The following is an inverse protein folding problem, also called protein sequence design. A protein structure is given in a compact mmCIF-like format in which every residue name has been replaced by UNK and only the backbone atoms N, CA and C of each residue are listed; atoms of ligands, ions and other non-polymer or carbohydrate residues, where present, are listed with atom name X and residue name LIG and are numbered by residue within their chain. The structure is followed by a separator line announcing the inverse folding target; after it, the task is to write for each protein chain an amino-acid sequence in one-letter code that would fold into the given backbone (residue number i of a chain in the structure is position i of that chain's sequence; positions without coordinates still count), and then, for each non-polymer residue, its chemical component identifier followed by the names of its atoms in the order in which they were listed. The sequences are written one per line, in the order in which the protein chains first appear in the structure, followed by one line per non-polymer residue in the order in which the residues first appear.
data_IF_538015368273
#
_entry.id   IF_538015368273
#
_cell.length_a   1.000
_cell.length_b   1.000
_cell.length_c   1.000
_cell.angle_alpha   90.00
_cell.angle_beta   90.00
_cell.angle_gamma   90.00
#
_symmetry.space_group_name_H-M   'P 1'
#
loop_
_entity.id
_entity.type
_entity.pdbx_description
1 polymer ?
#
# COMPACT_ATOMS: atom_id res chain seq x y z
N UNK A 1 29.90 -5.40 -71.25
CA UNK A 1 29.92 -4.25 -70.53
C UNK A 1 28.98 -4.57 -69.82
N UNK A 2 29.24 -5.04 -68.19
CA UNK A 2 28.75 -4.97 -67.13
C UNK A 2 27.22 -5.04 -66.96
N UNK A 3 27.25 -6.45 -66.10
CA UNK A 3 26.18 -6.63 -65.58
C UNK A 3 25.86 -6.09 -64.22
N UNK A 4 24.26 -5.63 -63.84
CA UNK A 4 23.85 -4.50 -62.93
C UNK A 4 22.87 -5.80 -62.28
N UNK A 5 23.19 -6.42 -61.26
CA UNK A 5 22.39 -7.46 -60.66
C UNK A 5 22.10 -6.65 -59.54
N UNK A 6 20.80 -6.32 -59.38
CA UNK A 6 20.32 -4.82 -58.08
C UNK A 6 19.65 -6.53 -57.43
N UNK A 7 20.94 -6.56 -56.33
CA UNK A 7 20.53 -7.15 -55.08
C UNK A 7 19.89 -6.28 -53.93
N UNK A 8 18.04 -6.18 -54.02
CA UNK A 8 17.16 -5.91 -53.37
C UNK A 8 17.43 -6.75 -51.82
N UNK A 9 18.17 -6.45 -50.90
CA UNK A 9 18.39 -6.68 -49.64
C UNK A 9 17.06 -5.73 -48.68
N UNK A 10 16.38 -6.60 -48.81
CA UNK A 10 15.36 -6.58 -47.93
C UNK A 10 14.99 -6.87 -46.27
N UNK A 11 16.11 -5.72 -46.00
CA UNK A 11 16.23 -5.97 -44.22
C UNK A 11 14.93 -5.74 -43.61
N UNK A 12 14.65 -6.48 -43.35
CA UNK A 12 12.79 -6.95 -42.54
C UNK A 12 13.71 -6.43 -41.04
N UNK A 13 13.27 -5.10 -40.80
CA UNK A 13 13.76 -5.09 -39.49
C UNK A 13 12.22 -5.61 -38.74
N UNK A 14 12.49 -6.62 -38.09
CA UNK A 14 11.86 -6.84 -37.65
C UNK A 14 11.14 -6.20 -35.72
N UNK A 15 11.11 -5.18 -36.05
CA UNK A 15 10.87 -4.42 -34.77
C UNK A 15 9.49 -5.20 -33.81
N UNK A 16 10.61 -6.03 -32.81
CA UNK A 16 9.89 -6.20 -32.00
C UNK A 16 9.44 -5.67 -30.79
N UNK A 17 7.49 -4.58 -31.35
CA UNK A 17 7.03 -4.25 -30.63
C UNK A 17 6.99 -4.94 -29.43
N UNK A 18 8.02 -5.13 -28.32
CA UNK A 18 7.50 -5.56 -26.78
C UNK A 18 6.63 -4.84 -26.40
N UNK A 19 5.38 -5.39 -26.48
CA UNK A 19 4.63 -4.82 -25.27
C UNK A 19 4.56 -4.91 -24.57
N UNK A 20 4.92 -3.76 -23.66
CA UNK A 20 5.18 -2.89 -22.29
C UNK A 20 3.47 -3.64 -21.68
N UNK A 21 3.66 -4.90 -20.93
CA UNK A 21 3.07 -5.21 -20.21
C UNK A 21 2.81 -4.25 -19.31
N UNK A 22 1.74 -3.53 -19.01
CA UNK A 22 0.93 -2.11 -18.35
C UNK A 22 1.32 -2.91 -16.99
N UNK A 23 1.93 -2.04 -15.78
CA UNK A 23 2.58 -2.06 -14.06
C UNK A 23 1.19 -2.87 -13.60
N UNK A 24 0.91 -3.87 -13.34
CA UNK A 24 -0.24 -3.77 -12.26
C UNK A 24 0.10 -3.39 -10.82
N UNK A 25 -1.06 -3.35 -10.43
CA UNK A 25 -1.06 -3.40 -8.85
C UNK A 25 -1.64 -4.35 -7.61
N UNK A 26 -1.66 -4.72 -6.31
CA UNK A 26 -2.33 -4.91 -5.68
C UNK A 26 -2.89 -4.01 -4.50
N UNK A 27 -4.51 -4.59 -4.50
CA UNK A 27 -4.72 -3.32 -3.52
C UNK A 27 -5.92 -4.58 -2.75
N UNK A 28 -5.62 -4.29 -1.61
CA UNK A 28 -6.36 -4.48 -0.66
C UNK A 28 -7.51 -3.76 -0.11
N UNK A 29 -8.64 -3.98 0.64
CA UNK A 29 -9.60 -3.45 1.17
C UNK A 29 -10.10 -4.78 2.59
N UNK A 30 -9.30 -4.28 3.36
CA UNK A 30 -10.06 -4.84 5.03
C UNK A 30 -11.22 -5.06 5.24
N UNK A 31 -11.97 -3.84 4.91
CA UNK A 31 -13.10 -3.67 5.24
C UNK A 31 -14.06 -4.36 4.46
N UNK A 32 -13.83 -4.53 3.35
CA UNK A 32 -14.73 -5.14 1.75
C UNK A 32 -13.95 -6.57 1.92
N UNK A 33 -13.15 -7.16 2.55
CA UNK A 33 -12.64 -8.72 2.53
C UNK A 33 -12.43 -9.11 1.33
N UNK A 34 -11.79 -8.24 0.30
CA UNK A 34 -11.24 -8.65 -1.09
C UNK A 34 -9.60 -7.67 -0.87
N UNK A 35 -9.14 -8.95 -2.17
CA UNK A 35 -7.97 -8.56 -2.83
C UNK A 35 -8.29 -8.13 -4.41
N UNK A 36 -7.61 -7.20 -5.11
CA UNK A 36 -7.59 -6.79 -6.22
C UNK A 36 -6.31 -6.67 -6.97
N UNK A 37 -6.22 -7.90 -8.37
CA UNK A 37 -5.40 -7.01 -9.26
C UNK A 37 -5.54 -5.71 -9.75
N UNK A 38 -5.39 -4.55 -10.02
CA UNK A 38 -5.50 -3.71 -10.81
C UNK A 38 -4.64 -3.22 -11.86
N UNK A 39 -5.01 -2.69 -13.17
CA UNK A 39 -4.24 -2.32 -13.88
C UNK A 39 -4.84 -0.82 -14.67
N UNK A 40 -4.22 0.30 -14.09
CA UNK A 40 -5.08 1.19 -13.92
C UNK A 40 -6.36 1.52 -13.50
N UNK A 41 -7.18 1.94 -13.60
CA UNK A 41 -8.59 1.48 -13.04
C UNK A 41 -9.44 0.49 -13.12
N UNK A 42 -8.75 -0.71 -14.21
CA UNK A 42 -9.31 -1.57 -14.23
C UNK A 42 -8.95 -2.56 -13.19
N UNK A 43 -9.73 -3.60 -12.80
CA UNK A 43 -9.78 -4.44 -11.95
C UNK A 43 -9.34 -5.88 -13.10
N UNK A 44 -8.43 -6.43 -13.11
CA UNK A 44 -8.37 -7.91 -13.51
C UNK A 44 -8.51 -9.18 -12.77
N UNK A 45 -8.57 -9.15 -11.57
CA UNK A 45 -9.35 -10.33 -11.09
C UNK A 45 -9.41 -9.59 -9.41
N UNK A 46 -10.25 -10.54 -9.18
CA UNK A 46 -10.79 -9.63 -7.56
C UNK A 46 -11.00 -11.13 -7.07
N UNK A 47 -10.70 -11.26 -5.47
CA UNK A 47 -10.44 -12.81 -4.58
C UNK A 47 -10.75 -12.09 -3.30
N UNK A 48 -11.76 -13.05 -2.45
CA UNK A 48 -11.56 -12.85 -1.07
C UNK A 48 -10.43 -13.13 -0.34
N UNK A 49 -10.17 -12.41 1.38
CA UNK A 49 -9.16 -12.61 1.98
C UNK A 49 -9.84 -13.28 3.23
N UNK A 50 -9.07 -13.35 3.95
CA UNK A 50 -9.06 -13.89 5.16
C UNK A 50 -7.68 -12.83 5.74
N UNK A 51 -7.88 -12.35 7.04
CA UNK A 51 -6.81 -11.39 7.48
C UNK A 51 -6.57 -11.35 8.88
N UNK A 52 -5.83 -10.44 9.68
CA UNK A 52 -6.06 -10.47 11.09
C UNK A 52 -7.11 -9.95 11.76
N UNK A 53 -7.13 -9.86 12.88
CA UNK A 53 -8.82 -9.42 13.98
C UNK A 53 -9.13 -8.02 13.27
N UNK A 54 -10.34 -7.90 13.01
CA UNK A 54 -11.20 -7.08 12.78
C UNK A 54 -11.27 -6.02 13.27
N UNK A 55 -10.71 -4.75 13.19
CA UNK A 55 -10.45 -3.28 13.92
C UNK A 55 -10.30 -2.45 13.08
N UNK A 56 -10.88 -0.96 13.83
CA UNK A 56 -10.71 0.45 13.26
C UNK A 56 -9.35 0.38 13.51
N UNK A 57 -8.96 0.37 14.53
CA UNK A 57 -7.29 0.22 14.71
C UNK A 57 -6.47 -0.06 13.87
N UNK A 58 -5.18 0.58 13.74
CA UNK A 58 -4.03 -0.03 13.38
C UNK A 58 -3.08 -1.04 13.77
N UNK A 59 -2.72 -1.46 13.25
CA UNK A 59 -0.95 -2.40 13.32
C UNK A 59 0.14 -1.42 13.85
N UNK A 60 0.32 -2.15 15.05
CA UNK A 60 0.99 -0.46 15.97
C UNK A 60 2.54 -1.39 16.92
N UNK A 61 1.90 -3.04 17.02
CA UNK A 61 2.87 -3.81 18.45
C UNK A 61 2.83 -5.41 17.67
N UNK A 62 4.00 -6.44 18.00
CA UNK A 62 3.50 -7.68 18.02
C UNK A 62 2.73 -8.08 18.54
N UNK A 63 2.03 -8.84 17.80
CA UNK A 63 1.09 -9.60 18.72
C UNK A 63 -0.52 -9.01 18.97
N UNK A 64 -0.87 -7.89 18.46
CA UNK A 64 -1.59 -7.25 18.18
C UNK A 64 -2.58 -7.94 17.42
N UNK A 65 -1.73 -9.15 16.52
CA UNK A 65 -2.75 -9.97 15.37
C UNK A 65 -3.61 -9.05 14.21
N UNK A 66 -3.02 -7.65 14.37
CA UNK A 66 -3.32 -6.80 13.26
C UNK A 66 -2.83 -6.73 11.97
N UNK A 67 -3.77 -7.11 10.88
CA UNK A 67 -3.08 -6.94 9.35
C UNK A 67 -2.78 -5.23 9.19
N UNK A 68 -1.34 -4.98 8.79
CA UNK A 68 -0.58 -3.44 8.63
C UNK A 68 -1.73 -2.90 7.28
N UNK A 69 -1.60 -1.56 7.62
CA UNK A 69 -2.54 -0.51 6.27
C UNK A 69 -1.06 0.10 5.74
N UNK A 70 -1.04 0.52 4.39
CA UNK A 70 -0.63 1.80 4.23
C UNK A 70 0.13 1.03 2.47
N UNK A 71 1.28 1.43 2.29
CA UNK A 71 2.03 0.91 0.99
C UNK A 71 3.19 0.02 1.19
N UNK A 72 2.83 -1.05 0.59
CA UNK A 72 4.29 -2.36 0.63
C UNK A 72 4.41 -2.86 -0.67
N UNK A 73 5.65 -3.32 -0.95
CA UNK A 73 6.11 -4.20 -1.79
C UNK A 73 6.15 -5.18 -1.48
N UNK A 74 6.35 -6.82 -2.64
CA UNK A 74 6.77 -7.92 -2.31
C UNK A 74 8.29 -7.96 -2.32
N UNK A 75 8.57 -8.77 -1.09
CA UNK A 75 10.05 -8.99 -1.16
C UNK A 75 10.63 -10.20 -1.30
N UNK A 76 9.81 -11.36 -1.13
CA UNK A 76 10.02 -12.46 -1.11
C UNK A 76 8.95 -13.53 -1.71
N UNK A 77 8.60 -14.12 -2.58
CA UNK A 77 8.07 -15.13 -2.92
C UNK A 77 8.64 -16.42 -2.80
N UNK A 78 7.68 -17.32 -1.71
CA UNK A 78 8.61 -18.71 -1.83
C UNK A 78 7.26 -19.74 -1.19
N UNK A 79 7.60 -21.01 -1.46
CA UNK A 79 6.80 -21.82 -1.30
C UNK A 79 7.01 -22.04 0.60
N UNK A 80 5.48 -22.45 1.11
CA UNK A 80 5.30 -22.36 2.91
C UNK A 80 4.09 -23.82 2.54
N UNK A 81 3.98 -24.07 4.16
CA UNK A 81 2.94 -24.39 4.56
C UNK A 81 1.67 -24.30 4.37
N UNK A 82 1.35 -22.87 3.83
CA UNK A 82 0.47 -22.29 3.23
C UNK A 82 0.47 -22.34 1.85
N UNK A 83 0.75 -22.86 0.70
CA UNK A 83 1.33 -22.98 -0.88
C UNK A 83 2.38 -22.31 -0.71
N UNK A 84 2.31 -21.05 -0.51
CA UNK A 84 3.24 -19.69 -1.41
C UNK A 84 3.35 -18.64 -0.24
N UNK A 85 4.04 -18.41 0.54
CA UNK A 85 4.22 -16.77 1.18
C UNK A 85 4.86 -15.52 0.60
N UNK A 86 3.91 -15.11 -0.17
CA UNK A 86 4.63 -13.37 -0.56
C UNK A 86 5.10 -12.46 0.69
N UNK A 87 6.13 -12.43 0.62
CA UNK A 87 6.73 -11.49 2.33
C UNK A 87 6.43 -9.97 1.51
N UNK A 88 5.72 -9.18 2.72
CA UNK A 88 6.00 -7.88 2.73
C UNK A 88 6.64 -7.12 3.52
N UNK A 89 7.47 -5.67 2.50
CA UNK A 89 8.10 -4.91 3.41
C UNK A 89 7.82 -4.69 4.85
N UNK A 90 7.04 -5.12 5.65
CA UNK A 90 6.19 -4.21 6.71
C UNK A 90 7.50 -4.54 7.95
N UNK A 91 8.28 -3.95 9.16
CA UNK A 91 7.63 -2.27 8.38
C UNK A 91 8.22 -1.77 7.93
N UNK A 92 7.67 -0.63 7.14
CA UNK A 92 7.92 -0.02 6.14
C UNK A 92 8.64 1.49 6.64
N UNK A 93 8.82 2.41 6.29
CA UNK A 93 9.38 3.63 6.78
C UNK A 93 8.13 4.58 7.41
N UNK A 94 7.11 4.57 6.91
CA UNK A 94 5.94 5.45 7.44
C UNK A 94 5.70 4.34 8.81
N UNK A 95 5.76 3.28 8.66
CA UNK A 95 5.24 2.27 10.29
C UNK A 95 6.10 2.55 11.46
N UNK A 96 7.40 2.54 10.60
CA UNK A 96 8.32 3.33 11.44
C UNK A 96 8.27 4.33 12.19
N UNK A 97 7.84 5.14 11.60
CA UNK A 97 7.84 7.20 12.04
C UNK A 97 6.37 7.24 12.63
N UNK A 98 5.61 6.45 12.55
CA UNK A 98 4.10 6.45 13.24
C UNK A 98 4.78 5.50 14.68
N UNK A 99 5.46 4.52 14.71
CA UNK A 99 5.81 4.12 16.03
C UNK A 99 6.68 5.17 16.77
N UNK A 100 7.64 5.90 16.10
CA UNK A 100 8.32 6.89 16.76
C UNK A 100 7.77 7.72 17.37
N UNK A 101 6.77 8.35 16.31
CA UNK A 101 5.64 9.59 16.75
C UNK A 101 5.02 9.00 17.97
N UNK A 102 4.76 8.00 18.15
CA UNK A 102 3.50 7.46 19.28
C UNK A 102 4.44 7.15 20.64
N UNK A 103 5.92 7.12 20.40
CA UNK A 103 6.95 6.94 21.93
C UNK A 103 6.72 5.44 21.81
N UNK A 104 6.80 4.81 20.85
CA UNK A 104 6.78 3.25 20.65
C UNK A 104 8.20 2.71 20.56
N UNK A 105 8.98 3.09 19.73
CA UNK A 105 10.82 3.23 19.73
C UNK A 105 11.02 4.42 20.00
N UNK A 106 12.47 4.42 20.87
CA UNK A 106 13.29 5.40 20.95
C UNK A 106 14.38 5.88 19.70
N UNK A 107 14.24 7.28 19.25
CA UNK A 107 15.42 8.09 18.92
C UNK A 107 15.97 7.03 18.00
N UNK A 108 17.74 6.76 19.31
CA UNK A 108 18.39 5.75 18.15
C UNK A 108 18.36 4.58 17.48
N UNK A 109 17.09 4.02 18.40
CA UNK A 109 16.33 2.93 17.23
C UNK A 109 15.23 3.17 16.04
N UNK A 110 14.87 4.47 16.28
CA UNK A 110 14.66 5.03 15.09
C UNK A 110 15.47 5.17 14.03
N UNK A 111 16.52 5.98 14.32
CA UNK A 111 17.63 6.20 13.28
C UNK A 111 18.15 4.95 12.78
N UNK A 112 18.68 4.15 13.64
CA UNK A 112 19.39 2.91 13.15
C UNK A 112 18.40 2.52 12.21
N UNK A 113 16.71 2.10 12.26
CA UNK A 113 16.27 1.23 11.37
C UNK A 113 16.05 2.30 9.67
N UNK A 114 15.55 3.30 9.92
CA UNK A 114 16.21 4.35 9.01
C UNK A 114 17.27 3.82 8.00
N UNK A 115 18.32 3.84 8.81
CA UNK A 115 19.72 3.71 8.34
C UNK A 115 19.58 2.41 7.40
N UNK A 116 19.04 0.96 7.82
CA UNK A 116 18.51 0.04 7.74
C UNK A 116 17.85 0.03 6.43
N UNK A 117 16.84 0.41 5.93
CA UNK A 117 15.90 0.78 5.39
C UNK A 117 16.70 1.16 3.83
N UNK A 118 17.48 2.33 4.23
CA UNK A 118 17.99 3.15 3.45
C UNK A 118 18.97 2.00 2.45
N UNK A 119 19.94 1.77 3.33
CA UNK A 119 20.67 0.08 2.91
C UNK A 119 20.18 -1.30 2.24
N UNK A 120 18.62 -1.13 1.87
CA UNK A 120 17.99 -1.82 1.75
C UNK A 120 17.50 -3.21 2.36
N UNK A 121 18.07 -2.89 3.73
CA UNK A 121 18.00 -4.00 4.81
C UNK A 121 16.53 -4.14 4.85
N UNK A 122 15.85 -5.60 5.54
CA UNK A 122 14.78 -5.55 6.64
C UNK A 122 14.72 -5.27 7.57
N UNK A 123 14.00 -4.63 7.90
CA UNK A 123 13.94 -4.41 10.24
C UNK A 123 13.14 -5.66 10.27
N UNK A 124 13.83 -6.45 10.72
CA UNK A 124 12.96 -8.16 11.12
C UNK A 124 12.92 -7.68 12.95
N UNK A 125 12.54 -8.37 13.45
CA UNK A 125 12.10 -8.67 15.02
C UNK A 125 11.87 -7.26 15.67
N UNK A 126 11.08 -6.41 14.69
CA UNK A 126 10.82 -5.14 15.55
C UNK A 126 10.25 -5.12 16.78
N UNK A 127 9.57 -4.23 17.29
CA UNK A 127 8.51 -3.98 18.73
C UNK A 127 7.32 -4.50 17.57
N UNK A 128 7.14 -3.79 16.32
CA UNK A 128 5.69 -3.82 15.70
C UNK A 128 5.53 -4.92 14.58
N UNK A 129 6.74 -6.09 14.73
CA UNK A 129 6.65 -7.30 14.79
C UNK A 129 7.31 -7.90 13.04
N UNK A 130 6.92 -8.33 12.46
CA UNK A 130 7.37 -8.62 11.06
C UNK A 130 6.54 -9.91 10.47
N UNK A 131 7.38 -10.26 9.18
CA UNK A 131 7.09 -11.18 8.81
C UNK A 131 5.55 -11.39 8.22
N UNK A 132 5.11 -10.29 7.69
CA UNK A 132 3.82 -10.11 6.89
C UNK A 132 3.41 -10.57 5.86
N UNK A 133 2.30 -11.53 4.97
CA UNK A 133 2.84 -11.59 3.76
C UNK A 133 1.39 -12.18 3.13
N UNK A 134 1.35 -12.47 2.11
CA UNK A 134 0.05 -12.90 1.37
C UNK A 134 0.41 -14.32 0.88
N UNK A 135 -1.01 -15.05 1.56
CA UNK A 135 -0.22 -16.56 1.45
C UNK A 135 -2.01 -17.70 1.22
N UNK A 136 -2.08 -18.71 1.13
CA UNK A 136 -2.71 -19.93 0.84
C UNK A 136 -3.52 -20.41 2.32
N UNK A 137 -3.97 -21.46 2.02
CA UNK A 137 -4.55 -21.87 3.48
C UNK A 137 -6.01 -21.49 4.00
N UNK A 138 -6.90 -21.11 3.01
CA UNK A 138 -8.66 -20.41 2.64
C UNK A 138 -8.19 -19.26 3.02
N UNK A 139 -9.40 -18.32 2.37
CA UNK A 139 -9.78 -16.68 2.63
C UNK A 139 -10.75 -16.81 4.18
N UNK A 140 -11.46 -18.27 4.58
CA UNK A 140 -11.97 -18.03 5.74
C UNK A 140 -11.42 -19.19 6.03
N UNK A 141 -12.28 -19.50 7.74
CA UNK A 141 -12.29 -20.76 8.63
C UNK A 141 -13.70 -21.08 8.85
N UNK A 142 -14.24 -22.00 8.60
CA UNK A 142 -15.63 -22.56 8.74
C UNK A 142 -15.46 -22.34 10.64
N UNK A 143 -16.03 -21.82 11.04
CA UNK A 143 -16.65 -22.60 12.24
C UNK A 143 -17.95 -22.48 13.07
N UNK A 144 -18.40 -22.74 13.89
CA UNK A 144 -19.90 -23.40 14.28
C UNK A 144 -19.98 -22.51 15.32
N UNK A 145 -21.45 -21.78 15.49
CA UNK A 145 -21.77 -20.46 16.64
C UNK A 145 -23.38 -21.46 16.70
N UNK A 146 -23.99 -21.93 17.78
CA UNK A 146 -25.29 -21.77 18.09
C UNK A 146 -25.86 -23.25 17.25
N UNK A 147 -25.21 -23.76 16.31
CA UNK A 147 -25.47 -24.89 15.37
C UNK A 147 -25.50 -24.18 14.24
N UNK A 148 -24.94 -23.00 14.04
CA UNK A 148 -25.11 -22.60 12.28
C UNK A 148 -23.48 -22.50 12.19
N UNK A 149 -23.03 -22.94 10.77
CA UNK A 149 -22.12 -22.73 10.04
C UNK A 149 -21.84 -21.18 9.93
N UNK A 150 -20.43 -20.22 9.82
CA UNK A 150 -20.36 -19.43 9.89
C UNK A 150 -19.07 -19.16 9.04
N UNK A 151 -18.35 -18.19 8.28
CA UNK A 151 -17.09 -18.04 7.52
C UNK A 151 -16.60 -16.87 8.96
N UNK A 152 -15.26 -16.98 9.47
CA UNK A 152 -14.30 -16.45 10.11
C UNK A 152 -13.19 -15.82 8.91
N UNK A 153 -13.25 -14.87 8.45
CA UNK A 153 -12.25 -14.24 7.74
C UNK A 153 -11.36 -13.66 8.34
N UNK A 154 -11.26 -13.92 10.04
CA UNK A 154 -10.64 -13.04 11.08
C UNK A 154 -9.22 -13.94 11.65
N UNK A 155 -8.63 -14.86 10.93
CA UNK A 155 -8.07 -16.23 11.63
C UNK A 155 -6.49 -16.01 11.78
N UNK A 156 -6.08 -14.94 10.41
CA UNK A 156 -4.69 -14.69 10.72
C UNK A 156 -4.06 -14.19 11.53
N UNK A 157 -2.70 -13.94 12.20
CA UNK A 157 -1.99 -13.37 13.00
C UNK A 157 -1.34 -11.95 12.60
N UNK A 158 -2.20 -11.55 11.47
CA UNK A 158 -2.18 -10.17 10.96
C UNK A 158 -1.19 -10.52 9.31
N UNK A 159 -1.28 -11.33 8.74
CA UNK A 159 -1.37 -11.89 6.89
C UNK A 159 -2.28 -11.57 6.39
N UNK A 160 -2.33 -11.61 5.16
CA UNK A 160 -3.59 -11.84 4.15
C UNK A 160 -3.96 -13.25 3.46
N UNK A 161 -4.61 -13.86 3.80
CA UNK A 161 -5.05 -15.36 3.13
C UNK A 161 -5.64 -15.34 2.40
N UNK A 162 -5.84 -16.15 0.89
CA UNK A 162 -6.25 -16.08 0.11
C UNK A 162 -6.84 -17.61 -0.48
N UNK A 163 -7.76 -18.19 -0.61
CA UNK A 163 -7.98 -19.93 -1.30
C UNK A 163 -6.68 -20.02 -2.25
N UNK A 164 -6.40 -21.33 -1.76
CA UNK A 164 -4.97 -22.00 -2.73
C UNK A 164 -5.47 -21.57 -4.04
N UNK A 165 -6.01 -21.55 -4.82
CA UNK A 165 -6.76 -22.01 -6.12
C UNK A 165 -6.31 -20.33 -6.66
N UNK A 166 -7.18 -19.57 -5.67
CA UNK A 166 -7.36 -17.62 -6.03
C UNK A 166 -5.29 -17.52 -5.39
N UNK A 167 -4.80 -18.46 -4.67
CA UNK A 167 -3.05 -17.63 -4.71
C UNK A 167 -2.67 -17.94 -6.13
N UNK A 168 -2.68 -19.49 -6.24
CA UNK A 168 -2.28 -19.65 -7.67
C UNK A 168 -2.67 -18.77 -8.79
N UNK A 169 -3.54 -18.10 -8.92
CA UNK A 169 -4.38 -17.59 -9.70
C UNK A 169 -3.00 -15.98 -10.08
N UNK A 170 -3.41 -15.51 -8.55
CA UNK A 170 -2.43 -14.62 -8.41
C UNK A 170 -0.66 -14.66 -8.55
N UNK A 171 -0.68 -15.55 -8.37
CA UNK A 171 0.96 -15.70 -8.54
C UNK A 171 1.58 -15.75 -10.18
N UNK A 172 0.50 -15.87 -11.09
CA UNK A 172 0.64 -15.18 -12.40
C UNK A 172 0.74 -13.81 -12.52
N UNK A 173 0.52 -12.55 -11.77
CA UNK A 173 0.42 -11.28 -11.93
C UNK A 173 1.40 -10.35 -11.00
N UNK A 174 2.46 -11.31 -9.81
CA UNK A 174 2.92 -11.14 -9.39
C UNK A 174 4.71 -11.62 -9.06
N UNK A 175 5.30 -10.17 -8.76
CA UNK A 175 6.56 -10.38 -8.63
C UNK A 175 7.13 -9.55 -8.02
N UNK A 176 8.94 -10.17 -7.11
CA UNK A 176 9.29 -9.14 -6.57
C UNK A 176 9.48 -7.40 -6.93
N UNK A 177 9.70 -6.55 -5.98
CA UNK A 177 9.38 -5.22 -5.99
C UNK A 177 7.72 -4.71 -6.75
N UNK A 178 6.64 -6.02 -6.46
CA UNK A 178 5.59 -5.58 -6.68
C UNK A 178 4.77 -4.42 -5.43
N UNK A 179 4.23 -3.87 -6.00
CA UNK A 179 3.51 -2.30 -4.96
C UNK A 179 2.52 -3.03 -4.39
N UNK A 180 1.58 -3.21 -3.40
CA UNK A 180 0.57 -3.42 -2.66
C UNK A 180 0.38 -2.63 -1.81
N UNK A 181 -0.91 -2.20 -1.95
CA UNK A 181 -1.86 -1.20 -1.05
C UNK A 181 -2.64 -1.72 0.05
N UNK A 182 -2.88 -1.09 1.40
CA UNK A 182 -3.67 -2.36 1.83
C UNK A 182 -4.43 -1.31 3.05
N UNK A 183 -5.56 -0.56 2.82
CA UNK A 183 -6.64 -0.13 3.62
C UNK A 183 -7.70 -0.52 4.15
N UNK A 184 -8.34 0.32 5.33
CA UNK A 184 -9.45 0.21 5.86
C UNK A 184 -10.32 1.19 5.26
N UNK A 185 -11.32 1.08 3.65
CA UNK A 185 -12.38 1.74 3.57
C UNK A 185 -13.47 2.34 4.82
N UNK A 186 -13.56 1.60 6.01
CA UNK A 186 -14.85 2.46 6.79
C UNK A 186 -13.93 3.32 7.94
N UNK A 187 -12.67 3.36 7.84
CA UNK A 187 -12.03 4.49 8.60
C UNK A 187 -12.08 5.51 7.96
N UNK A 188 -12.07 6.88 8.48
CA UNK A 188 -12.07 8.07 8.20
C UNK A 188 -10.76 8.38 7.56
N UNK A 189 -11.11 9.56 6.23
CA UNK A 189 -10.32 9.48 5.08
C UNK A 189 -8.93 10.14 5.76
N UNK A 190 -8.72 10.63 6.60
CA UNK A 190 -7.62 11.22 7.49
C UNK A 190 -6.96 10.34 7.77
N UNK A 191 -7.49 9.33 8.44
CA UNK A 191 -6.63 8.10 9.18
C UNK A 191 -6.31 7.02 7.89
N UNK A 192 -6.83 7.07 6.66
CA UNK A 192 -6.32 6.35 5.27
C UNK A 192 -5.19 6.86 5.17
N UNK A 193 -5.06 8.19 4.82
CA UNK A 193 -3.90 8.81 4.32
C UNK A 193 -2.81 9.11 5.12
N UNK A 194 -2.98 8.86 6.31
CA UNK A 194 -2.22 8.54 7.48
C UNK A 194 -1.32 7.31 7.52
N UNK A 195 -1.77 6.41 6.77
CA UNK A 195 -1.07 4.91 6.71
C UNK A 195 -0.17 5.29 5.22
N UNK A 196 -0.79 6.50 4.55
CA UNK A 196 -0.33 6.52 3.21
C UNK A 196 0.88 7.30 2.74
N UNK A 197 0.54 8.50 3.73
CA UNK A 197 1.61 9.78 3.67
C UNK A 197 3.47 9.45 3.50
N UNK A 198 4.13 9.98 3.33
CA UNK A 198 5.28 10.19 3.49
C UNK A 198 5.99 11.46 5.03
N UNK A 199 6.22 10.76 5.69
CA UNK A 199 6.73 11.26 7.27
C UNK A 199 7.47 13.01 7.10
N UNK A 200 7.03 14.07 6.77
CA UNK A 200 8.38 15.27 6.66
C UNK A 200 8.39 15.89 7.81
N UNK A 201 8.00 15.73 8.77
CA UNK A 201 8.61 16.15 10.25
C UNK A 201 8.04 15.18 11.85
N UNK A 202 8.65 14.22 12.29
CA UNK A 202 8.26 13.82 13.14
C UNK A 202 8.96 14.60 14.51
N UNK A 203 8.03 14.97 15.67
CA UNK A 203 8.58 15.33 16.95
C UNK A 203 8.17 14.77 17.82
N UNK A 204 8.10 13.67 18.26
CA UNK A 204 7.75 12.66 19.47
C UNK A 204 6.76 13.22 20.43
N UNK A 205 5.18 12.87 20.62
CA UNK A 205 4.77 13.51 21.60
C UNK A 205 4.29 14.81 21.50
N UNK A 206 4.80 15.50 20.52
CA UNK A 206 4.66 16.87 19.96
C UNK A 206 3.79 16.89 18.74
N UNK A 207 4.24 16.54 17.56
CA UNK A 207 3.41 16.48 15.86
C UNK A 207 4.36 15.26 15.14
N UNK A 208 3.05 14.85 14.75
CA UNK A 208 3.50 14.50 13.18
C UNK A 208 3.30 14.88 12.00
N UNK A 209 3.98 15.35 11.03
CA UNK A 209 3.26 15.82 9.88
C UNK A 209 3.60 14.95 8.28
N UNK A 210 2.91 14.54 7.73
CA UNK A 210 3.38 14.35 6.31
C UNK A 210 2.22 14.43 4.99
N UNK A 211 3.18 13.84 3.83
CA UNK A 211 2.37 14.73 3.24
C UNK A 211 2.44 13.73 2.03
N UNK A 212 1.31 13.51 0.88
CA UNK A 212 1.07 12.79 -0.11
C UNK A 212 0.54 13.72 -1.36
N UNK A 213 1.16 13.36 -2.73
CA UNK A 213 1.34 13.91 -3.86
C UNK A 213 0.17 12.82 -4.33
N UNK A 214 -0.84 12.96 -5.39
CA UNK A 214 -1.65 12.57 -6.34
C UNK A 214 -1.47 12.89 -7.65
N UNK A 215 -1.04 11.88 -8.23
CA UNK A 215 -1.09 12.88 -10.04
C UNK A 215 -2.50 11.95 -10.57
N UNK A 216 -3.40 13.45 -10.86
CA UNK A 216 -4.57 12.59 -12.29
C UNK A 216 -3.95 12.69 -13.17
N UNK A 217 -3.74 13.94 -13.56
CA UNK A 217 -2.55 13.78 -15.28
C UNK A 217 -1.64 14.10 -15.17
N UNK A 218 -1.06 14.96 -16.75
CA UNK A 218 -0.03 15.29 -16.62
C UNK A 218 0.28 17.00 -16.16
N UNK A 219 -1.06 17.29 -16.26
CA UNK A 219 -1.10 18.65 -15.88
C UNK A 219 -1.87 19.00 -14.47
N UNK A 220 -2.53 17.94 -13.63
CA UNK A 220 -3.04 18.29 -12.26
C UNK A 220 -2.22 17.30 -11.51
N UNK A 221 -2.11 17.51 -9.94
CA UNK A 221 -2.32 16.60 -9.17
C UNK A 221 -3.06 17.58 -8.08
N UNK A 222 -2.88 16.63 -6.79
CA UNK A 222 -3.92 17.08 -5.38
C UNK A 222 -2.37 16.64 -4.62
N UNK A 223 -2.30 17.50 -3.88
CA UNK A 223 -1.07 17.72 -2.65
C UNK A 223 -2.47 17.28 -1.15
N UNK A 224 -1.96 16.82 -0.40
CA UNK A 224 -2.73 16.15 0.67
C UNK A 224 -1.82 16.67 2.12
N UNK A 225 -1.45 17.47 2.68
CA UNK A 225 -0.63 17.50 4.11
C UNK A 225 -1.53 17.48 5.26
N UNK A 226 -0.74 16.38 6.06
CA UNK A 226 -1.66 15.93 7.65
C UNK A 226 -0.40 16.71 8.53
N UNK A 227 -1.22 17.13 9.52
CA UNK A 227 -0.81 17.66 10.61
C UNK A 227 -1.99 16.59 12.08
N UNK A 228 -0.84 16.19 12.51
CA UNK A 228 -1.83 15.53 14.13
C UNK A 228 -0.58 15.73 15.18
N UNK A 229 -1.49 16.54 16.53
CA UNK A 229 -0.25 16.71 17.19
C UNK A 229 -0.66 15.72 18.60
N UNK A 230 0.10 15.98 19.74
CA UNK A 230 -0.16 15.44 20.61
C UNK A 230 -1.24 14.81 21.32
N UNK A 231 -2.45 15.98 21.41
CA UNK A 231 -3.51 16.14 22.12
C UNK A 231 -4.41 15.44 20.91
N UNK A 232 -4.11 14.82 19.92
CA UNK A 232 -5.09 13.70 18.87
C UNK A 232 -5.70 15.16 17.98
N UNK A 233 -5.50 16.47 17.93
CA UNK A 233 -6.13 17.07 16.94
C UNK A 233 -5.36 17.23 16.02
N UNK A 234 -6.35 17.16 14.51
CA UNK A 234 -5.83 16.31 13.05
C UNK A 234 -6.28 17.57 12.16
N UNK A 235 -5.37 17.72 11.23
CA UNK A 235 -5.65 18.65 10.36
C UNK A 235 -5.39 18.35 9.28
N UNK A 236 -6.28 18.09 7.77
CA UNK A 236 -5.99 17.63 6.58
C UNK A 236 -6.17 18.85 5.98
N UNK A 237 -5.13 19.09 4.77
CA UNK A 237 -5.29 20.42 3.75
C UNK A 237 -5.02 19.78 2.57
N UNK A 238 -6.21 19.81 1.99
CA UNK A 238 -5.99 19.04 0.23
C UNK A 238 -6.29 20.46 -0.51
N UNK A 239 -4.98 20.06 -1.86
CA UNK A 239 -4.61 21.72 -2.15
C UNK A 239 -4.93 20.88 -4.22
N UNK A 240 -5.60 21.23 -4.65
CA UNK A 240 -5.86 20.49 -6.07
C UNK A 240 -4.63 21.97 -7.31
N UNK A 241 -3.90 20.90 -7.96
CA UNK A 241 -3.05 22.02 -8.93
C UNK A 241 -2.91 21.57 -10.21
N UNK A 242 -3.37 22.79 -11.26
CA UNK A 242 -3.44 22.81 -12.64
C UNK A 242 -2.60 23.63 -13.23
N UNK A 243 -1.53 22.72 -13.72
CA UNK A 243 -0.38 23.56 -14.42
C UNK A 243 0.35 24.40 -13.69
N UNK A 244 1.00 23.71 -12.17
CA UNK A 244 1.51 24.21 -11.48
C UNK A 244 0.82 25.74 -10.10
N UNK A 245 -0.44 26.62 -10.92
CA UNK A 245 -1.08 26.97 -10.83
C UNK A 245 -2.51 26.25 -9.09
N UNK A 246 -2.56 27.01 -7.87
CA UNK A 246 -3.54 26.35 -6.87
C UNK A 246 -4.67 26.71 -7.42
N UNK A 247 -5.31 25.57 -8.00
CA UNK A 247 -7.32 25.70 -8.05
C UNK A 247 -8.00 26.41 -6.90
N UNK A 248 -7.70 25.05 -5.92
CA UNK A 248 -8.88 24.53 -5.05
C UNK A 248 -7.80 23.99 -3.62
N UNK A 249 -8.14 24.54 -2.57
CA UNK A 249 -7.93 24.59 -0.81
C UNK A 249 -9.31 23.98 -0.32
N UNK A 250 -9.50 22.80 0.26
CA UNK A 250 -10.33 22.55 1.24
C UNK A 250 -9.37 22.39 3.07
N UNK A 251 -9.76 22.45 3.90
CA UNK A 251 -9.19 22.19 5.14
C UNK A 251 -10.21 21.64 5.59
N UNK A 252 -9.63 20.62 6.94
CA UNK A 252 -10.70 19.85 7.65
C UNK A 252 -11.13 20.82 8.31
N UNK A 253 -11.71 19.81 9.62
CA UNK A 253 -12.22 20.97 11.10
C UNK A 253 -11.08 19.96 11.89
N UNK A 254 -10.70 20.11 13.47
CA UNK A 254 -9.83 20.20 14.21
C UNK A 254 -9.71 18.81 14.38
N UNK A 255 -11.09 18.11 13.82
CA UNK A 255 -11.33 16.49 13.76
C UNK A 255 -11.13 15.53 12.38
N UNK A 256 -10.45 16.47 11.59
CA UNK A 256 -9.85 15.77 10.23
C UNK A 256 -11.21 15.71 9.24
N UNK A 257 -12.20 16.36 9.78
CA UNK A 257 -13.38 16.01 8.84
C UNK A 257 -12.93 17.01 7.91
N UNK A 258 -13.38 16.72 6.26
CA UNK A 258 -13.91 17.31 5.63
C UNK A 258 -15.20 17.31 4.80
N UNK A 259 -15.39 18.14 4.22
CA UNK A 259 -17.03 17.95 3.13
C UNK A 259 -16.32 16.86 1.81
N UNK A 260 -17.17 16.34 1.55
CA UNK A 260 -17.29 15.16 0.29
C UNK A 260 -16.31 14.36 0.45
N UNK A 261 -16.28 13.79 1.77
CA UNK A 261 -14.78 12.78 2.42
C UNK A 261 -15.16 11.65 1.28
N UNK A 262 -16.37 10.88 1.06
CA UNK A 262 -16.42 9.80 0.42
C UNK A 262 -15.86 10.10 -1.12
N UNK A 263 -16.38 10.89 -1.69
CA UNK A 263 -15.59 11.38 -2.79
C UNK A 263 -14.10 11.50 -2.77
N UNK A 264 -13.54 12.24 -2.15
CA UNK A 264 -12.53 11.91 -1.85
C UNK A 264 -11.25 10.36 -1.54
N UNK A 265 -11.87 10.25 -0.91
CA UNK A 265 -11.78 8.30 -0.77
C UNK A 265 -11.79 7.26 -2.13
N UNK A 266 -12.83 8.00 -2.93
CA UNK A 266 -13.06 6.95 -4.04
C UNK A 266 -12.17 7.70 -5.21
N UNK A 267 -12.25 8.80 -5.09
CA UNK A 267 -10.65 9.13 -5.99
C UNK A 267 -9.30 8.82 -5.67
N UNK A 268 -9.06 8.91 -4.15
CA UNK A 268 -7.83 8.64 -3.96
C UNK A 268 -7.64 6.86 -3.86
N UNK A 269 -8.44 6.10 -4.16
CA UNK A 269 -8.48 4.60 -4.10
C UNK A 269 -8.58 4.50 -5.62
N UNK A 270 -9.54 5.05 -6.59
CA UNK A 270 -8.94 5.08 -7.71
C UNK A 270 -7.79 5.32 -8.52
N UNK A 271 -7.24 5.92 -7.95
CA UNK A 271 -5.65 6.60 -8.58
C UNK A 271 -4.49 6.51 -7.40
N UNK A 272 -4.59 5.42 -6.88
CA UNK A 272 -3.36 4.94 -5.82
C UNK A 272 -2.24 4.57 -6.59
N UNK A 273 -2.19 4.49 -8.09
CA UNK A 273 -0.70 4.09 -8.55
C UNK A 273 -0.32 4.87 -9.05
N UNK A 274 -0.86 6.20 -9.02
CA UNK A 274 -0.63 7.49 -9.25
C UNK A 274 0.24 8.07 -8.28
N UNK A 275 0.29 7.38 -6.94
CA UNK A 275 0.92 8.31 -5.88
C UNK A 275 2.13 8.43 -6.19
N UNK A 276 2.99 9.92 -5.85
CA UNK A 276 3.79 10.22 -6.30
C UNK A 276 4.68 10.27 -5.04
N UNK A 277 5.98 10.04 -4.95
CA UNK A 277 6.82 10.01 -3.92
C UNK A 277 7.73 11.20 -4.15
N UNK A 278 7.57 12.15 -3.29
CA UNK A 278 8.38 13.55 -3.37
C UNK A 278 9.67 13.39 -2.94
N UNK A 279 10.04 12.25 -2.16
CA UNK A 279 11.83 12.01 -1.42
C UNK A 279 11.83 10.50 -2.26
N UNK A 280 11.88 10.82 -3.41
CA UNK A 280 12.65 9.09 -4.28
C UNK A 280 13.55 8.87 -3.71
N UNK A 281 14.81 9.91 -2.90
CA UNK A 281 16.07 9.03 -2.56
C UNK A 281 15.80 8.45 -1.00
N UNK A 282 14.14 8.03 -0.68
CA UNK A 282 14.39 7.04 0.74
C UNK A 282 13.40 5.87 -0.16
N UNK A 283 12.95 5.91 -1.69
CA UNK A 283 12.81 4.96 -1.86
C UNK A 283 13.74 3.71 -2.70
N UNK A 284 13.70 2.92 -2.07
CA UNK A 284 14.46 1.60 -2.61
C UNK A 284 14.02 1.41 -4.07
#
# INVERSE_FOLDING_TARGET
MKKFLAIFSFYLIIFSFSYLKAETIIFIDKSKKFLEIREKEKIIAKYEIGFGLESVLPKEKRGDFLTPEGVFKIINIKPSEYKYFLELNYPNLNDLALAYYKGIIEKEKFIKWINMLENKEIVEDSLLGGKIGIHGGGAFKWEKRDGKLYKNYHWTKGCIALNDKDLLELLKYVKNGQKVFILNSQKKFFDILKKFVYPTKIKPFEIFEGELYLKLNEDTYINFYLLENYQGSKKLVIKKWVRGALKEKIESDESGNIPEEEDFKKLFIENLENLLKPYKQLEI
#
